data_IF_123867165930
#
_entry.id   IF_123867165930
#
_cell.length_a   1.000
_cell.length_b   1.000
_cell.length_c   1.000
_cell.angle_alpha   90.00
_cell.angle_beta   90.00
_cell.angle_gamma   90.00
#
_symmetry.space_group_name_H-M   'P 1'
#
loop_
_entity.id
_entity.type
_entity.pdbx_description
1 polymer ?
#
# COMPACT_ATOMS: atom_id res chain seq x y z
N UNK A 1 14.62 -2.66 1.73
CA UNK A 1 14.34 -0.83 2.12
C UNK A 1 12.90 -0.85 3.28
N UNK A 2 12.75 0.54 4.22
CA UNK A 2 11.85 0.43 4.69
C UNK A 2 10.16 0.48 3.88
N UNK A 3 9.24 0.92 4.82
CA UNK A 3 8.00 0.98 4.20
C UNK A 3 8.14 2.30 4.51
N UNK A 4 7.66 3.58 3.90
CA UNK A 4 7.48 5.08 3.76
C UNK A 4 6.46 4.93 4.15
N UNK A 5 6.10 6.44 4.74
CA UNK A 5 4.50 6.94 5.79
C UNK A 5 3.38 6.31 4.50
N UNK A 6 3.42 6.65 3.09
CA UNK A 6 2.22 6.23 2.27
C UNK A 6 2.03 5.02 2.05
N UNK A 7 3.02 4.37 1.96
CA UNK A 7 3.04 2.76 1.98
C UNK A 7 1.86 2.66 3.27
N UNK A 8 2.67 3.20 4.41
CA UNK A 8 1.70 2.36 5.69
C UNK A 8 0.64 2.94 5.77
N UNK A 9 0.39 3.68 5.13
CA UNK A 9 -1.12 4.88 5.37
C UNK A 9 -2.30 3.66 4.15
N UNK A 10 -1.49 3.59 3.32
CA UNK A 10 -2.53 2.95 2.08
C UNK A 10 -2.92 1.17 2.84
N UNK A 11 -2.10 0.46 3.53
CA UNK A 11 -1.86 -0.86 3.63
C UNK A 11 -2.68 -0.31 4.81
N UNK A 12 -2.79 0.47 5.80
CA UNK A 12 -3.76 0.83 7.11
C UNK A 12 -5.23 0.36 6.31
N UNK A 13 -5.24 1.19 5.58
CA UNK A 13 -6.82 1.43 4.98
C UNK A 13 -6.87 0.30 4.54
N UNK A 14 -6.18 -0.50 3.45
CA UNK A 14 -6.60 -1.37 3.09
C UNK A 14 -6.82 -2.71 4.14
N UNK A 15 -5.86 -3.17 4.61
CA UNK A 15 -6.10 -4.20 5.70
C UNK A 15 -6.71 -3.70 7.36
N UNK A 16 -7.99 -2.81 7.28
CA UNK A 16 -8.41 -2.20 8.64
C UNK A 16 -9.06 -3.53 9.45
N UNK A 17 -9.78 -4.27 8.49
CA UNK A 17 -10.19 -5.63 8.95
C UNK A 17 -8.91 -6.61 9.98
N UNK A 18 -7.90 -6.55 9.14
CA UNK A 18 -6.56 -7.47 9.51
C UNK A 18 -5.57 -6.76 10.68
N UNK A 19 -6.14 -6.23 11.60
CA UNK A 19 -5.27 -5.84 12.57
C UNK A 19 -4.00 -6.30 13.00
N UNK A 20 -3.88 -8.00 13.00
CA UNK A 20 -2.80 -8.70 12.70
C UNK A 20 -1.84 -8.16 11.93
N UNK A 21 -1.67 -8.26 10.41
CA UNK A 21 -0.62 -8.19 8.74
C UNK A 21 -0.46 -6.28 9.07
N UNK A 22 -1.40 -5.45 9.74
CA UNK A 22 -1.00 -4.11 10.43
C UNK A 22 0.16 -4.15 11.04
N UNK A 23 0.56 -4.37 11.66
CA UNK A 23 1.21 -5.06 13.00
C UNK A 23 2.62 -5.25 12.47
N UNK A 24 2.14 -6.50 11.81
CA UNK A 24 3.17 -7.17 11.13
C UNK A 24 4.34 -5.91 10.06
N UNK A 25 3.28 -5.46 8.92
CA UNK A 25 3.93 -4.72 8.45
C UNK A 25 4.04 -3.13 8.87
N UNK A 26 3.76 -2.98 10.31
CA UNK A 26 4.76 -1.67 11.00
C UNK A 26 5.68 -2.30 12.33
N UNK A 27 5.83 -3.24 12.02
CA UNK A 27 6.83 -4.12 12.87
C UNK A 27 8.28 -4.07 11.76
N UNK A 28 9.48 -4.42 12.55
CA UNK A 28 10.48 -4.76 11.82
C UNK A 28 10.42 -5.89 11.13
N UNK A 29 9.50 -6.71 10.74
CA UNK A 29 9.14 -7.99 10.08
C UNK A 29 8.71 -7.53 8.56
N UNK A 30 8.89 -6.36 8.05
CA UNK A 30 8.07 -6.06 6.61
C UNK A 30 9.54 -5.22 6.09
N UNK A 31 9.52 -6.04 4.71
CA UNK A 31 11.14 -5.02 4.33
C UNK A 31 10.51 -5.19 2.58
N UNK A 32 10.95 -3.52 1.66
CA UNK A 32 10.30 -3.38 0.92
C UNK A 32 11.93 -3.77 -0.37
N UNK A 33 10.87 -5.08 -0.95
CA UNK A 33 12.26 -5.59 -1.73
C UNK A 33 12.24 -4.95 -2.79
N UNK A 34 10.97 -4.14 -4.03
CA UNK A 34 11.23 -3.35 -4.85
C UNK A 34 10.39 -1.92 -4.89
N UNK A 35 10.26 -1.06 -5.33
CA UNK A 35 9.84 0.17 -5.03
C UNK A 35 10.01 0.79 -6.50
N UNK A 36 8.84 1.14 -7.11
CA UNK A 36 9.06 1.70 -8.67
C UNK A 36 7.23 2.59 -9.13
N UNK A 37 8.29 3.91 -8.98
CA UNK A 37 7.76 4.89 -9.69
C UNK A 37 6.67 4.42 -10.79
N UNK A 38 5.64 4.77 -11.10
CA UNK A 38 5.38 4.62 -12.68
C UNK A 38 4.21 6.22 -12.65
N UNK A 39 4.34 5.87 -14.46
CA UNK A 39 3.53 7.61 -14.59
C UNK A 39 2.18 7.96 -14.11
N UNK A 40 1.35 6.86 -13.33
CA UNK A 40 0.16 7.21 -12.97
C UNK A 40 0.35 6.93 -11.29
N UNK A 41 1.74 6.52 -10.58
CA UNK A 41 1.12 5.78 -9.67
C UNK A 41 2.36 5.42 -9.13
N UNK A 42 2.75 4.35 -8.02
CA UNK A 42 3.78 3.36 -7.70
C UNK A 42 3.90 1.87 -7.32
N UNK A 43 4.43 1.39 -7.68
CA UNK A 43 4.31 -0.42 -7.43
C UNK A 43 5.57 -0.51 -6.08
N UNK A 44 5.16 -0.97 -5.64
CA UNK A 44 5.78 -2.40 -4.62
C UNK A 44 5.98 -3.53 -3.72
N UNK A 45 6.85 -3.91 -3.84
CA UNK A 45 6.57 -5.74 -2.98
C UNK A 45 7.38 -5.24 -1.88
N UNK A 46 6.30 -6.20 -0.96
CA UNK A 46 6.83 -5.82 0.45
C UNK A 46 7.12 -7.76 0.61
N UNK A 47 8.07 -7.98 1.07
CA UNK A 47 8.63 -9.29 1.72
C UNK A 47 8.05 -9.23 3.30
N UNK A 48 7.33 -10.07 3.79
CA UNK A 48 7.31 -10.38 5.52
C UNK A 48 7.97 -11.82 6.07
N UNK A 49 8.80 -11.32 6.58
CA UNK A 49 9.39 -12.57 7.52
C UNK A 49 8.41 -13.75 7.89
N UNK A 50 7.23 -13.64 8.12
CA UNK A 50 5.98 -14.59 8.78
C UNK A 50 5.33 -15.00 7.01
N UNK A 51 4.94 -16.34 6.77
CA UNK A 51 4.13 -16.37 6.03
C UNK A 51 2.73 -15.80 5.97
N UNK A 52 2.18 -15.37 4.42
CA UNK A 52 0.77 -14.41 4.49
C UNK A 52 -0.50 -15.22 5.43
N UNK A 53 0.12 -16.82 5.35
CA UNK A 53 -1.02 -18.06 5.55
C UNK A 53 -0.99 -18.14 6.82
N UNK A 54 0.12 -17.36 7.94
CA UNK A 54 0.14 -17.14 9.48
C UNK A 54 -1.03 -16.23 9.80
N UNK A 55 -1.26 -15.06 8.85
CA UNK A 55 -2.51 -14.45 8.83
C UNK A 55 -3.39 -14.29 8.39
N UNK A 56 -4.18 -15.46 8.01
CA UNK A 56 -5.18 -15.76 7.68
C UNK A 56 -4.93 -15.87 6.13
N UNK A 57 -6.22 -15.39 4.77
CA UNK A 57 -6.53 -15.72 3.89
C UNK A 57 -6.34 -13.98 3.47
N UNK A 58 -5.11 -13.28 3.11
CA UNK A 58 -5.53 -12.04 2.25
C UNK A 58 -5.77 -12.12 1.23
N UNK A 59 -6.96 -11.46 0.48
CA UNK A 59 -7.28 -11.41 -1.10
C UNK A 59 -6.85 -9.99 -1.58
N UNK A 60 -6.65 -9.81 -3.22
CA UNK A 60 -6.43 -8.67 -3.51
C UNK A 60 -7.96 -7.97 -2.77
N UNK A 61 -7.05 -6.47 -2.15
CA UNK A 61 -8.39 -5.76 -2.07
C UNK A 61 -7.82 -4.50 -2.56
N UNK A 62 -8.71 -3.36 -2.73
CA UNK A 62 -8.24 -2.03 -2.98
C UNK A 62 -9.31 -0.67 -2.24
N UNK A 63 -8.55 0.10 -2.15
CA UNK A 63 -9.34 1.68 -1.66
C UNK A 63 -8.96 2.84 -2.37
N UNK A 64 -10.00 2.96 -2.48
CA UNK A 64 -10.39 4.36 -3.20
C UNK A 64 -10.57 5.71 -2.22
N UNK A 65 -9.96 6.63 -2.89
CA UNK A 65 -9.72 7.94 -2.34
C UNK A 65 -10.25 9.01 -3.42
N UNK A 66 -10.53 10.22 -2.60
CA UNK A 66 -10.64 11.69 -3.77
C UNK A 66 -10.13 12.59 -2.58
N UNK A 67 -9.47 13.46 -3.15
CA UNK A 67 -8.20 14.70 -2.87
C UNK A 67 -9.70 15.85 -2.83
N UNK A 68 -9.84 16.01 -1.46
CA UNK A 68 -10.77 17.18 -1.23
C UNK A 68 -11.06 18.48 -1.92
N UNK A 69 -9.76 18.95 -2.51
CA UNK A 69 -9.36 20.41 -2.82
C UNK A 69 -9.29 20.06 -4.23
N UNK A 70 -9.45 18.71 -4.91
CA UNK A 70 -8.89 18.33 -6.55
C UNK A 70 -10.13 17.57 -7.04
N UNK A 71 -10.31 17.66 -8.41
CA UNK A 71 -11.26 16.72 -9.01
C UNK A 71 -10.92 15.87 -9.32
N UNK A 72 -9.55 15.54 -8.56
CA UNK A 72 -8.91 14.34 -9.19
C UNK A 72 -8.95 13.29 -7.84
N UNK A 73 -8.73 12.18 -8.05
CA UNK A 73 -9.09 11.10 -6.98
C UNK A 73 -7.58 9.68 -7.05
N UNK A 74 -7.84 8.88 -6.92
CA UNK A 74 -7.23 7.50 -7.15
C UNK A 74 -7.56 6.44 -6.19
N UNK A 75 -6.75 4.98 -6.52
CA UNK A 75 -7.04 3.80 -5.26
C UNK A 75 -5.52 3.18 -4.99
N UNK A 76 -5.64 2.73 -3.83
CA UNK A 76 -4.93 1.72 -3.41
C UNK A 76 -4.93 0.12 -3.59
N UNK A 77 -4.59 -0.49 -4.62
CA UNK A 77 -4.39 -1.74 -4.07
C UNK A 77 -3.42 -2.51 -3.87
N UNK A 78 -3.92 -3.79 -3.19
CA UNK A 78 -2.79 -4.84 -2.55
C UNK A 78 -3.90 -6.44 -2.33
N UNK A 79 -2.52 -7.21 -3.01
CA UNK A 79 -2.75 -8.72 -3.15
C UNK A 79 -1.28 -9.22 -3.32
N UNK A 80 -1.51 -10.85 -2.57
CA UNK A 80 -0.57 -11.40 -1.95
C UNK A 80 -0.05 -11.98 -3.22
N UNK A 81 1.55 -11.94 -3.22
CA UNK A 81 2.58 -12.14 -4.66
C UNK A 81 3.13 -13.50 -3.72
N UNK A 82 2.98 -14.60 -4.27
CA UNK A 82 3.70 -15.98 -3.03
C UNK A 82 3.40 -15.76 -1.89
N UNK A 83 3.97 -16.51 -1.52
CA UNK A 83 3.56 -17.25 -0.07
C UNK A 83 3.92 -16.06 1.12
N UNK A 84 5.21 -15.01 1.08
CA UNK A 84 5.64 -14.10 1.92
C UNK A 84 5.49 -13.04 1.47
N UNK A 85 5.23 -12.40 0.34
CA UNK A 85 5.22 -11.48 -0.65
C UNK A 85 3.73 -10.39 -0.57
N UNK A 86 3.64 -9.54 -0.72
CA UNK A 86 2.32 -8.17 -0.54
C UNK A 86 2.82 -7.58 -1.26
N UNK A 87 2.29 -7.57 -2.92
CA UNK A 87 1.88 -5.82 -3.67
C UNK A 87 1.59 -4.93 -3.41
N UNK A 88 1.71 -4.02 -3.38
CA UNK A 88 0.82 -2.99 -3.21
C UNK A 88 1.02 -1.92 -4.53
N UNK A 89 0.05 -1.69 -4.68
CA UNK A 89 -0.01 -0.45 -5.89
C UNK A 89 -0.66 0.95 -5.79
N UNK A 90 -0.33 2.27 -5.62
CA UNK A 90 -1.23 3.07 -6.29
C UNK A 90 -1.60 3.73 -7.25
N UNK A 91 -2.67 4.23 -7.86
CA UNK A 91 -3.24 4.72 -9.06
C UNK A 91 -3.68 5.53 -8.90
N UNK A 92 -3.11 6.75 -9.64
CA UNK A 92 -3.54 8.36 -9.12
C UNK A 92 -4.58 8.89 -10.53
N UNK A 93 -5.14 9.98 -10.77
CA UNK A 93 -6.03 10.39 -11.57
C UNK A 93 -5.33 11.03 -12.54
N UNK A 94 -5.27 11.05 -13.70
CA UNK A 94 -4.94 12.37 -14.45
C UNK A 94 -4.44 13.61 -14.29
N UNK A 95 -3.56 13.91 -14.42
CA UNK A 95 -3.51 15.21 -13.83
C UNK A 95 -2.28 15.49 -12.50
N UNK A 96 -2.30 14.79 -11.57
CA UNK A 96 -1.91 14.51 -10.21
C UNK A 96 -0.32 14.03 -10.25
N UNK A 97 0.91 14.60 -9.69
CA UNK A 97 1.69 14.17 -9.50
C UNK A 97 1.91 12.93 -8.51
N UNK A 98 2.44 11.35 -8.43
CA UNK A 98 2.54 10.59 -7.43
C UNK A 98 3.22 11.57 -6.23
N UNK A 99 4.17 12.11 -6.26
CA UNK A 99 4.86 13.09 -5.10
C UNK A 99 3.84 14.11 -4.63
N UNK A 100 2.64 14.12 -5.33
CA UNK A 100 1.69 15.10 -4.34
C UNK A 100 0.83 14.04 -3.96
N UNK A 101 0.90 12.98 -2.98
CA UNK A 101 0.00 11.49 -2.49
C UNK A 101 0.35 11.84 -1.03
N UNK A 102 0.84 11.37 -0.53
CA UNK A 102 1.84 11.92 0.43
C UNK A 102 1.41 13.01 1.61
N UNK A 103 1.18 14.43 1.08
CA UNK A 103 0.84 15.39 1.26
C UNK A 103 -0.22 16.01 1.55
N UNK A 104 -1.44 14.96 0.58
CA UNK A 104 -2.65 15.10 0.82
C UNK A 104 -3.71 14.29 1.19
N UNK A 105 -3.01 12.96 1.32
CA UNK A 105 -3.12 12.03 1.97
C UNK A 105 -3.38 11.53 3.64
N UNK A 106 -1.94 12.17 3.81
CA UNK A 106 -1.43 12.02 5.50
C UNK A 106 -1.78 13.31 6.46
N UNK A 107 -2.81 14.26 6.10
CA UNK A 107 -3.10 15.69 6.80
C UNK A 107 -4.46 15.35 7.45
#
# INVERSE_FOLDING_TARGET
>A
MELTPLELFALDKLLDDQESVVLALQSAQAKVLERVETRDGFYSVIELEQPLSSFGRLAEREWRFRIRNKSAGGYFVCWPDGESSLCLEAVVGKGMPVAMLAPELLV
#
